data_IF_097668675447
#
_entry.id   IF_097668675447
#
_cell.length_a   1.000
_cell.length_b   1.000
_cell.length_c   1.000
_cell.angle_alpha   90.00
_cell.angle_beta   90.00
_cell.angle_gamma   90.00
#
_symmetry.space_group_name_H-M   'P 1'
#
loop_
_entity.id
_entity.type
_entity.pdbx_description
1 polymer ?
#
# COMPACT_ATOMS: atom_id res chain seq x y z
N UNK A 1 12.99 7.12 11.47
CA UNK A 1 12.45 7.03 9.81
C UNK A 1 13.67 5.63 10.04
N UNK A 2 12.91 4.51 9.07
CA UNK A 2 14.06 3.37 9.03
C UNK A 2 14.75 4.15 7.52
N UNK A 3 15.92 4.17 7.75
CA UNK A 3 16.82 4.59 7.01
C UNK A 3 17.18 3.45 6.24
N UNK A 4 16.48 3.46 4.83
CA UNK A 4 17.07 1.80 4.27
C UNK A 4 18.29 2.25 3.41
N UNK A 5 18.32 3.08 3.01
CA UNK A 5 19.14 3.60 1.60
C UNK A 5 20.86 3.86 2.25
N UNK A 6 20.54 4.49 4.15
CA UNK A 6 21.77 4.50 4.81
C UNK A 6 22.47 3.14 5.31
N UNK A 7 21.59 2.13 5.15
CA UNK A 7 21.63 1.00 6.16
C UNK A 7 22.63 -0.01 4.70
N UNK A 8 22.74 0.60 3.48
CA UNK A 8 23.44 -0.45 2.58
C UNK A 8 25.16 -0.07 2.72
N UNK A 9 26.01 -1.07 2.55
CA UNK A 9 27.36 -1.27 2.84
C UNK A 9 27.86 -0.43 1.82
N UNK A 10 26.99 -0.09 0.67
CA UNK A 10 27.91 1.22 -0.32
C UNK A 10 27.14 1.90 -0.54
N UNK A 11 26.58 2.75 -0.24
CA UNK A 11 25.04 3.48 -0.05
C UNK A 11 25.65 4.90 -1.50
N UNK A 12 25.65 4.36 -2.60
CA UNK A 12 26.28 5.35 -3.55
C UNK A 12 24.68 5.31 -4.25
N UNK A 13 24.29 6.70 -5.14
CA UNK A 13 22.76 7.13 -6.29
C UNK A 13 23.18 5.46 -7.17
N UNK A 14 23.99 5.01 -7.57
CA UNK A 14 24.16 3.86 -8.75
C UNK A 14 23.85 2.37 -8.02
N UNK A 15 24.59 2.44 -6.48
CA UNK A 15 23.84 1.33 -5.76
C UNK A 15 22.69 1.24 -5.51
N UNK A 16 21.98 2.80 -5.07
CA UNK A 16 20.43 2.55 -4.43
C UNK A 16 19.56 2.07 -5.56
N UNK A 17 20.09 2.73 -6.66
CA UNK A 17 19.31 2.40 -7.85
C UNK A 17 19.11 1.09 -8.23
N UNK A 18 20.67 0.25 -8.07
CA UNK A 18 20.36 -0.89 -9.00
C UNK A 18 19.47 -2.03 -7.76
N UNK A 19 20.03 -1.64 -5.98
CA UNK A 19 19.04 -2.15 -5.42
C UNK A 19 17.48 -2.51 -5.54
N UNK A 20 17.46 -1.06 -5.61
CA UNK A 20 15.72 -0.37 -6.09
C UNK A 20 15.62 -1.58 -7.01
N UNK A 21 15.97 -1.49 -8.55
CA UNK A 21 15.27 -2.05 -9.73
C UNK A 21 15.53 -3.75 -9.75
N UNK A 22 16.47 -4.31 -8.63
CA UNK A 22 16.42 -5.68 -8.16
C UNK A 22 14.92 -6.46 -7.54
N UNK A 23 14.87 -5.25 -6.66
CA UNK A 23 13.83 -5.21 -5.78
C UNK A 23 12.40 -4.93 -6.39
N UNK A 24 12.38 -4.16 -7.46
CA UNK A 24 11.36 -3.94 -7.80
C UNK A 24 11.10 -4.85 -9.02
N UNK A 25 11.62 -5.83 -9.73
CA UNK A 25 11.58 -6.98 -10.22
C UNK A 25 11.24 -8.06 -9.89
N UNK A 26 11.98 -8.58 -8.73
CA UNK A 26 11.76 -9.93 -7.56
C UNK A 26 10.39 -9.63 -7.28
N UNK A 27 9.37 -8.63 -7.09
CA UNK A 27 8.30 -8.33 -6.06
C UNK A 27 7.64 -8.13 -7.23
N UNK A 28 7.54 -7.62 -8.68
CA UNK A 28 6.77 -7.88 -9.84
C UNK A 28 6.63 -9.24 -10.12
N UNK A 29 7.92 -10.14 -10.29
CA UNK A 29 7.63 -11.68 -10.29
C UNK A 29 6.76 -12.63 -9.38
N UNK A 30 6.44 -12.24 -8.08
CA UNK A 30 6.14 -12.56 -7.20
C UNK A 30 4.79 -12.05 -7.57
N UNK A 31 4.33 -10.78 -7.54
CA UNK A 31 3.04 -10.39 -7.77
C UNK A 31 2.12 -10.84 -9.46
N UNK A 32 3.07 -11.34 -9.86
CA UNK A 32 2.71 -12.22 -11.16
C UNK A 32 1.85 -13.63 -10.91
N UNK A 33 3.30 -14.51 -10.61
CA UNK A 33 2.64 -15.69 -10.01
C UNK A 33 1.81 -15.78 -8.97
N UNK A 34 1.43 -14.74 -8.12
CA UNK A 34 -0.17 -14.27 -7.12
C UNK A 34 -1.29 -14.40 -8.10
N UNK A 35 -0.99 -13.36 -8.91
CA UNK A 35 -2.30 -12.98 -9.83
C UNK A 35 -2.98 -13.48 -10.46
N UNK A 36 -1.36 -14.46 -11.76
CA UNK A 36 -2.17 -15.66 -11.91
C UNK A 36 -2.20 -16.75 -11.31
N UNK A 37 -1.79 -17.05 -10.39
CA UNK A 37 -1.77 -18.45 -9.79
C UNK A 37 -3.59 -19.12 -9.33
N UNK A 38 -4.34 -17.73 -9.17
CA UNK A 38 -5.88 -18.05 -8.67
C UNK A 38 -6.32 -18.56 -9.78
N UNK A 39 -6.19 -17.49 -11.14
CA UNK A 39 -6.55 -17.91 -12.67
C UNK A 39 -6.37 -19.42 -13.05
N UNK A 40 -5.09 -19.61 -12.35
CA UNK A 40 -4.86 -20.88 -13.03
C UNK A 40 -5.35 -22.08 -12.65
N UNK A 41 -5.53 -21.97 -11.33
CA UNK A 41 -6.06 -22.88 -10.37
C UNK A 41 -7.70 -23.22 -10.50
N UNK A 42 -8.24 -21.88 -10.47
CA UNK A 42 -10.09 -21.72 -10.87
C UNK A 42 -10.50 -21.53 -12.00
N UNK A 43 -9.77 -20.98 -12.82
CA UNK A 43 -10.08 -20.10 -14.40
C UNK A 43 -10.93 -18.84 -14.11
N UNK A 44 -11.91 -19.11 -14.78
CA UNK A 44 -13.27 -17.46 -15.04
C UNK A 44 -14.25 -17.85 -13.62
N UNK A 45 -13.79 -19.19 -13.05
CA UNK A 45 -14.80 -19.23 -12.18
C UNK A 45 -13.97 -18.12 -10.54
N UNK A 46 -12.41 -17.81 -10.74
CA UNK A 46 -12.21 -16.83 -9.89
C UNK A 46 -12.81 -15.08 -9.73
N UNK A 47 -14.29 -15.15 -9.42
CA UNK A 47 -14.60 -13.83 -9.84
C UNK A 47 -14.97 -13.22 -8.67
N UNK A 48 -14.28 -13.95 -7.64
CA UNK A 48 -14.60 -13.13 -6.15
C UNK A 48 -12.96 -13.12 -5.34
N UNK A 49 -12.82 -12.14 -4.23
CA UNK A 49 -11.57 -12.60 -3.74
C UNK A 49 -11.30 -13.87 -3.09
N UNK A 50 -9.76 -14.39 -2.90
CA UNK A 50 -9.55 -15.24 -2.35
C UNK A 50 -10.19 -15.60 -0.77
N UNK A 51 -10.42 -14.45 -0.41
CA UNK A 51 -11.18 -14.22 1.07
C UNK A 51 -12.46 -14.64 1.30
N UNK A 52 -13.49 -14.05 0.00
CA UNK A 52 -14.65 -14.15 -0.07
C UNK A 52 -15.39 -15.96 -0.28
N UNK A 53 -14.36 -16.54 -1.03
CA UNK A 53 -13.82 -17.96 -1.60
C UNK A 53 -14.07 -18.85 -0.59
N UNK A 54 -13.57 -18.77 0.29
CA UNK A 54 -13.60 -19.54 1.48
C UNK A 54 -14.30 -19.58 2.51
N UNK A 55 -15.02 -18.07 2.75
CA UNK A 55 -16.64 -17.95 3.19
C UNK A 55 -17.94 -18.38 2.87
N UNK A 56 -17.48 -18.98 1.42
CA UNK A 56 -19.36 -19.72 0.98
C UNK A 56 -18.62 -20.39 -0.33
N UNK A 57 -18.80 -21.58 0.49
CA UNK A 57 -18.76 -23.35 -0.41
C UNK A 57 -19.66 -23.40 -1.84
N UNK A 58 -20.60 -22.38 -1.80
CA UNK A 58 -21.75 -22.42 -2.66
C UNK A 58 -21.28 -21.56 -3.62
N UNK A 59 -20.02 -20.76 -3.74
CA UNK A 59 -19.19 -20.01 -5.44
C UNK A 59 -19.33 -20.83 -6.39
N UNK A 60 -18.76 -20.62 -7.53
CA UNK A 60 -18.53 -21.51 -8.19
C UNK A 60 -17.02 -21.85 -8.25
N UNK A 61 -15.89 -21.21 -7.88
CA UNK A 61 -14.55 -21.46 -7.50
C UNK A 61 -14.57 -22.56 -6.55
N UNK A 62 -15.43 -22.59 -5.84
CA UNK A 62 -15.07 -24.06 -4.94
C UNK A 62 -15.34 -25.42 -5.45
N UNK A 63 -16.51 -25.26 -6.60
CA UNK A 63 -16.73 -26.33 -6.53
C UNK A 63 -16.07 -26.53 -8.01
N UNK A 64 -15.37 -25.69 -9.03
CA UNK A 64 -14.42 -25.76 -9.63
C UNK A 64 -13.20 -26.36 -9.36
N UNK A 65 -12.82 -26.09 -8.01
CA UNK A 65 -11.68 -27.13 -6.86
C UNK A 65 -11.84 -28.06 -6.77
N UNK A 66 -12.89 -28.14 -6.41
CA UNK A 66 -13.26 -29.70 -5.78
C UNK A 66 -13.62 -30.99 -7.09
N UNK A 67 -13.76 -30.62 -7.87
CA UNK A 67 -14.05 -31.32 -9.59
C UNK A 67 -12.55 -31.36 -10.21
N UNK A 68 -11.68 -30.24 -10.24
CA UNK A 68 -10.03 -30.28 -11.07
C UNK A 68 -9.77 -31.27 -9.84
N UNK A 69 -9.84 -31.12 -8.48
CA UNK A 69 -8.63 -32.02 -7.62
C UNK A 69 -9.07 -33.11 -6.87
N UNK A 70 -10.57 -33.22 -6.96
CA UNK A 70 -11.02 -34.29 -5.97
C UNK A 70 -11.52 -33.70 -4.49
N UNK A 71 -12.18 -34.73 -3.82
CA UNK A 71 -12.32 -34.24 -2.71
C UNK A 71 -11.35 -33.87 -1.20
N UNK A 72 -9.64 -35.18 -1.81
CA UNK A 72 -8.89 -35.27 -0.51
C UNK A 72 -8.06 -33.92 -1.11
N UNK A 73 -7.39 -33.82 -2.00
CA UNK A 73 -6.95 -32.88 -2.82
C UNK A 73 -7.52 -31.10 -2.59
N UNK A 74 -8.89 -31.50 -2.98
CA UNK A 74 -9.81 -30.15 -2.87
C UNK A 74 -10.00 -29.45 -1.30
N UNK A 75 -9.79 -30.65 -0.72
CA UNK A 75 -10.05 -30.35 1.09
C UNK A 75 -8.48 -29.65 1.12
N UNK A 76 -7.70 -30.35 0.77
CA UNK A 76 -6.16 -29.70 1.70
C UNK A 76 -5.78 -28.34 0.65
N UNK A 77 -6.39 -28.15 -0.51
CA UNK A 77 -6.21 -26.47 -0.58
C UNK A 77 -6.79 -25.71 -0.16
N UNK A 78 -8.26 -26.04 0.39
CA UNK A 78 -9.14 -24.92 1.65
C UNK A 78 -8.18 -24.67 2.73
N UNK A 79 -7.55 -26.07 3.16
CA UNK A 79 -6.66 -25.67 4.54
C UNK A 79 -5.82 -24.91 4.38
N UNK A 80 -4.69 -25.17 2.88
CA UNK A 80 -3.74 -24.22 2.70
C UNK A 80 -4.32 -22.80 2.47
N UNK A 81 -5.02 -22.42 1.94
CA UNK A 81 -5.51 -21.16 1.91
C UNK A 81 -5.62 -20.57 3.64
N UNK A 82 -6.86 -21.43 4.17
CA UNK A 82 -6.92 -20.70 5.81
C UNK A 82 -5.58 -20.80 6.44
N UNK A 83 -4.35 -21.58 5.96
CA UNK A 83 -3.28 -21.43 6.72
C UNK A 83 -2.81 -20.12 6.17
N UNK A 84 -2.99 -19.63 5.24
CA UNK A 84 -2.25 -18.80 4.80
C UNK A 84 -2.91 -17.14 4.61
N UNK A 85 -4.19 -17.30 5.19
CA UNK A 85 -5.25 -16.36 6.07
C UNK A 85 -4.51 -16.11 7.25
N UNK A 86 -4.29 -16.76 7.96
CA UNK A 86 -3.47 -17.16 9.41
C UNK A 86 -2.04 -16.25 9.81
N UNK A 87 -1.28 -16.52 8.56
CA UNK A 87 -0.26 -15.74 8.19
C UNK A 87 -0.33 -14.22 7.53
N UNK A 88 -1.04 -13.55 6.90
CA UNK A 88 -1.64 -12.53 6.67
C UNK A 88 -2.12 -12.35 7.95
N UNK A 89 -2.47 -12.44 8.69
CA UNK A 89 -3.27 -11.84 9.64
C UNK A 89 -2.21 -11.49 10.82
N UNK A 90 -1.44 -12.24 10.99
CA UNK A 90 -0.23 -12.26 11.89
C UNK A 90 1.06 -10.93 11.27
N UNK A 91 0.77 -11.37 9.97
CA UNK A 91 1.93 -10.24 9.26
C UNK A 91 1.37 -8.64 9.67
N UNK A 92 -0.17 -8.50 9.15
CA UNK A 92 -0.61 -7.51 9.42
C UNK A 92 -0.69 -7.11 11.03
N UNK A 93 -0.89 -8.15 11.78
CA UNK A 93 -0.72 -7.62 13.20
C UNK A 93 0.37 -6.84 13.55
N UNK A 94 1.86 -7.62 13.05
CA UNK A 94 2.93 -7.33 13.04
C UNK A 94 3.71 -5.25 12.31
N UNK A 95 2.86 -5.81 11.16
CA UNK A 95 3.11 -4.41 9.97
C UNK A 95 2.11 -3.05 10.55
N UNK A 96 1.66 -3.60 11.30
CA UNK A 96 0.73 -2.02 11.48
C UNK A 96 1.04 -1.76 12.38
N UNK A 97 1.45 -1.78 13.68
CA UNK A 97 2.91 -0.47 15.23
C UNK A 97 3.91 -0.28 13.85
N UNK A 98 4.25 -0.76 13.12
CA UNK A 98 5.30 -0.74 12.14
C UNK A 98 5.58 0.01 11.36
N UNK A 99 3.94 0.44 10.68
CA UNK A 99 4.03 1.80 10.02
C UNK A 99 3.19 2.57 11.00
N UNK A 100 2.72 2.52 12.12
CA UNK A 100 2.25 3.43 12.60
C UNK A 100 3.18 4.53 13.10
N UNK A 101 4.04 4.08 13.46
CA UNK A 101 5.12 4.77 13.71
C UNK A 101 5.96 6.18 13.53
N UNK A 102 6.58 5.76 11.61
CA UNK A 102 6.58 6.31 10.70
C UNK A 102 5.77 8.08 10.77
N UNK A 103 4.46 7.17 10.40
CA UNK A 103 3.06 8.17 10.39
C UNK A 103 3.00 9.02 11.65
N UNK A 104 3.15 8.52 12.84
CA UNK A 104 2.66 9.57 13.83
C UNK A 104 4.22 10.31 14.03
N UNK A 105 5.27 9.62 13.85
CA UNK A 105 6.68 11.01 13.78
C UNK A 105 6.56 12.24 12.78
N UNK A 106 5.73 11.83 10.96
CA UNK A 106 5.55 12.26 9.95
C UNK A 106 4.42 13.49 10.69
N UNK A 107 3.29 13.33 11.25
CA UNK A 107 2.23 14.05 11.93
C UNK A 107 2.91 14.70 13.06
N UNK A 108 3.91 14.41 13.96
CA UNK A 108 3.83 15.27 15.10
C UNK A 108 5.39 16.65 14.69
N UNK A 109 5.99 16.00 13.25
CA UNK A 109 6.93 16.79 12.77
C UNK A 109 6.15 17.86 11.71
N UNK A 110 5.01 17.61 11.40
CA UNK A 110 4.32 18.60 10.49
C UNK A 110 3.87 19.47 11.30
N UNK A 111 2.83 18.93 12.43
CA UNK A 111 2.75 19.97 13.30
C UNK A 111 3.67 20.84 14.34
N UNK A 112 4.88 20.42 14.51
CA UNK A 112 6.02 20.91 14.99
C UNK A 112 6.24 22.14 14.54
N UNK A 113 6.51 21.99 12.92
CA UNK A 113 6.54 23.19 11.82
C UNK A 113 5.50 24.81 11.94
N UNK A 114 4.23 24.22 12.12
CA UNK A 114 3.17 24.96 12.13
C UNK A 114 3.47 25.45 13.04
N UNK A 115 2.98 25.08 14.08
CA UNK A 115 2.52 25.62 15.72
C UNK A 115 3.78 26.36 16.36
N UNK A 116 5.02 25.86 15.79
CA UNK A 116 6.56 26.46 16.17
C UNK A 116 6.44 26.79 17.93
N UNK A 117 5.83 25.48 18.44
CA UNK A 117 5.69 25.18 20.09
C UNK A 117 6.75 24.68 20.73
N UNK A 118 6.54 24.80 22.15
CA UNK A 118 7.29 24.24 23.06
C UNK A 118 6.42 23.02 23.91
N UNK A 119 5.43 22.72 23.26
CA UNK A 119 4.23 21.96 23.37
C UNK A 119 5.03 20.37 23.20
N UNK A 120 5.38 20.14 22.53
CA UNK A 120 6.02 19.03 21.91
C UNK A 120 7.33 18.59 22.82
N UNK A 121 8.18 19.67 23.16
CA UNK A 121 9.57 19.45 23.75
C UNK A 121 8.85 19.20 25.66
N UNK A 122 7.86 19.44 26.29
CA UNK A 122 7.40 19.73 27.66
C UNK A 122 6.91 17.91 27.56
N UNK A 123 6.02 17.74 27.01
CA UNK A 123 6.04 16.18 27.09
C UNK A 123 5.74 15.03 26.20
N UNK A 124 6.78 14.93 25.17
CA UNK A 124 6.60 14.27 23.95
C UNK A 124 6.05 12.85 23.76
N UNK A 125 6.19 12.01 25.32
CA UNK A 125 5.33 11.13 25.27
C UNK A 125 3.68 10.90 25.44
N UNK A 126 3.43 12.27 26.19
CA UNK A 126 1.87 12.37 25.98
C UNK A 126 1.41 12.62 24.80
N UNK A 127 2.15 13.76 23.44
CA UNK A 127 1.61 13.88 22.62
C UNK A 127 1.94 12.28 21.72
N UNK A 128 3.25 11.61 21.55
CA UNK A 128 2.84 10.47 20.96
C UNK A 128 1.78 9.74 21.19
N UNK A 129 1.29 9.12 22.40
CA UNK A 129 0.14 8.86 23.09
C UNK A 129 -1.16 8.95 22.10
N UNK A 130 -1.45 10.30 22.32
CA UNK A 130 -2.08 10.80 22.12
C UNK A 130 -3.05 10.95 20.52
N UNK A 131 -1.69 11.42 19.63
CA UNK A 131 -1.69 11.27 18.02
C UNK A 131 -1.80 9.83 17.95
N UNK A 132 -1.29 8.63 17.83
CA UNK A 132 -1.48 7.31 17.92
C UNK A 132 -2.87 6.90 18.56
N UNK A 133 -3.22 7.43 19.54
CA UNK A 133 -4.77 6.85 19.77
C UNK A 133 -5.57 7.52 19.42
N UNK A 134 -5.56 8.84 18.59
CA UNK A 134 -6.57 9.91 17.56
C UNK A 134 -6.67 8.30 15.86
N UNK A 135 -5.35 8.60 16.10
CA UNK A 135 -5.24 7.25 14.37
C UNK A 135 -5.93 6.24 14.82
N UNK A 136 -5.49 5.56 15.93
CA UNK A 136 -6.19 4.14 16.08
C UNK A 136 -7.93 3.96 16.25
N UNK A 137 -8.18 5.75 16.88
CA UNK A 137 -9.67 5.46 16.89
C UNK A 137 -10.38 5.87 15.55
N UNK A 138 -9.17 6.42 14.53
CA UNK A 138 -10.23 6.87 13.42
C UNK A 138 -10.35 5.72 12.43
N UNK A 139 -9.33 4.84 12.29
CA UNK A 139 -9.21 3.96 11.48
C UNK A 139 -10.43 2.32 12.32
N UNK A 140 -10.82 2.52 13.65
CA UNK A 140 -11.57 1.75 14.24
C UNK A 140 -13.34 1.90 13.97
N UNK A 141 -13.19 3.79 13.74
CA UNK A 141 -14.89 4.11 13.41
C UNK A 141 -15.10 3.74 11.88
N UNK A 142 -13.32 4.28 10.85
CA UNK A 142 -13.53 3.97 9.21
C UNK A 142 -13.77 2.24 9.43
N UNK A 143 -13.55 1.54 10.02
CA UNK A 143 -14.02 0.15 10.19
C UNK A 143 -15.57 -0.43 10.62
N UNK A 144 -16.01 0.49 11.33
CA UNK A 144 -17.89 0.59 11.68
C UNK A 144 -18.65 0.83 10.27
N UNK A 145 -18.50 1.47 9.51
CA UNK A 145 -19.00 1.75 8.11
C UNK A 145 -17.93 0.52 7.12
N UNK A 146 -19.13 0.02 6.62
CA UNK A 146 -18.85 -1.36 5.45
C UNK A 146 -17.96 -0.55 4.26
N UNK A 147 -17.41 0.03 4.01
CA UNK A 147 -16.19 0.98 2.81
C UNK A 147 -15.83 -0.24 2.19
N UNK A 148 -16.35 -0.60 1.11
CA UNK A 148 -15.30 -1.89 0.13
C UNK A 148 -14.24 -1.37 0.29
N UNK A 149 -13.34 -2.57 0.76
CA UNK A 149 -11.88 -2.36 0.66
C UNK A 149 -11.12 -2.22 -1.21
N UNK A 150 -12.00 -2.25 -1.99
CA UNK A 150 -11.68 -1.81 -3.33
C UNK A 150 -11.68 -0.14 -3.65
N UNK A 151 -12.97 0.09 -3.26
CA UNK A 151 -13.27 1.60 -2.71
C UNK A 151 -11.77 2.68 -2.36
N UNK A 152 -11.11 2.16 -0.93
CA UNK A 152 -10.36 2.46 -0.15
C UNK A 152 -8.88 2.51 -1.35
N UNK A 153 -8.66 0.82 -1.60
CA UNK A 153 -7.17 0.92 -2.75
C UNK A 153 -7.57 1.76 -3.42
N UNK A 154 -8.61 2.43 -3.92
CA UNK A 154 -8.51 2.94 -5.50
C UNK A 154 -8.53 4.47 -5.30
N UNK A 155 -8.69 4.75 -3.45
CA UNK A 155 -8.34 6.28 -2.83
C UNK A 155 -7.11 6.54 -3.19
N UNK A 156 -6.41 5.29 -2.21
CA UNK A 156 -5.31 5.69 -1.69
C UNK A 156 -4.04 5.76 -2.83
N UNK A 157 -4.29 4.77 -4.22
CA UNK A 157 -3.62 4.92 -5.54
C UNK A 157 -3.80 6.28 -5.78
N UNK A 158 -4.94 6.63 -6.04
CA UNK A 158 -5.31 7.88 -6.86
C UNK A 158 -4.69 9.22 -5.65
N UNK A 159 -4.59 8.99 -4.96
CA UNK A 159 -4.14 10.16 -3.68
C UNK A 159 -2.76 10.02 -3.20
N UNK A 160 -2.55 9.32 -2.31
CA UNK A 160 -1.03 9.17 -1.62
C UNK A 160 0.16 8.66 -2.12
N UNK A 161 -0.53 7.56 -3.40
CA UNK A 161 0.44 6.89 -4.11
C UNK A 161 1.03 8.14 -4.94
N UNK A 162 0.27 8.34 -5.97
CA UNK A 162 0.75 9.57 -7.05
C UNK A 162 1.10 10.59 -6.72
N UNK A 163 1.14 11.16 -4.99
CA UNK A 163 2.07 12.23 -4.69
C UNK A 163 3.33 11.82 -4.05
N UNK A 164 3.19 10.92 -3.48
CA UNK A 164 4.52 10.36 -3.16
C UNK A 164 5.38 10.15 -4.21
N UNK A 165 4.77 9.04 -4.98
CA UNK A 165 5.89 8.33 -6.48
C UNK A 165 5.38 9.38 -7.50
N UNK A 166 5.10 10.25 -7.71
CA UNK A 166 5.49 10.80 -9.00
C UNK A 166 5.68 12.62 -8.35
N UNK A 167 4.25 13.06 -7.59
CA UNK A 167 4.31 14.79 -7.60
C UNK A 167 5.11 14.93 -7.07
N UNK A 168 5.53 14.48 -5.74
CA UNK A 168 6.48 14.90 -4.47
C UNK A 168 8.15 14.47 -5.30
N UNK A 169 8.91 13.61 -6.19
CA UNK A 169 9.87 13.80 -6.63
C UNK A 169 9.92 14.72 -8.03
N UNK A 170 9.18 14.70 -8.34
CA UNK A 170 8.98 15.82 -9.95
C UNK A 170 8.97 17.41 -9.25
N UNK A 171 8.28 17.45 -8.12
CA UNK A 171 8.28 18.90 -7.41
C UNK A 171 10.16 18.79 -6.90
N UNK A 172 10.37 18.12 -6.66
CA UNK A 172 11.82 18.05 -6.09
C UNK A 172 13.25 17.88 -7.18
N UNK A 173 12.69 16.95 -8.04
CA UNK A 173 13.97 17.67 -9.47
C UNK A 173 13.75 18.94 -9.60
N UNK A 174 12.51 19.18 -10.21
CA UNK A 174 12.23 21.20 -10.47
C UNK A 174 12.75 21.90 -10.37
N UNK A 175 13.20 21.51 -8.58
CA UNK A 175 13.65 22.43 -7.32
C UNK A 175 14.82 22.27 -7.50
N UNK A 176 15.84 21.55 -8.31
CA UNK A 176 16.98 21.16 -7.81
C UNK A 176 18.20 22.35 -8.52
N UNK A 177 19.40 22.09 -8.21
CA UNK A 177 20.46 22.96 -8.38
C UNK A 177 21.07 22.54 -9.67
N UNK A 178 20.60 21.34 -9.78
CA UNK A 178 21.70 20.32 -10.82
C UNK A 178 20.83 20.10 -11.64
N UNK A 179 19.77 20.26 -12.71
CA UNK A 179 18.66 19.70 -13.51
C UNK A 179 19.32 19.41 -15.04
N UNK A 180 18.80 18.64 -15.70
CA UNK A 180 19.30 18.24 -17.20
C UNK A 180 18.05 18.96 -18.12
N UNK A 181 18.49 19.81 -18.85
CA UNK A 181 16.87 20.24 -19.83
C UNK A 181 15.81 19.67 -19.56
N UNK A 182 16.57 18.22 -20.14
CA UNK A 182 15.27 17.32 -21.10
C UNK A 182 14.50 16.83 -19.94
N UNK A 183 15.03 16.26 -18.80
CA UNK A 183 14.53 15.87 -17.71
C UNK A 183 13.90 16.97 -16.96
N UNK A 184 13.75 18.10 -17.39
CA UNK A 184 13.26 19.29 -16.16
C UNK A 184 11.53 19.16 -16.94
N UNK A 185 11.68 19.28 -18.07
CA UNK A 185 10.79 19.29 -19.14
C UNK A 185 9.91 17.78 -19.04
N UNK A 186 10.25 17.18 -18.32
CA UNK A 186 9.68 15.48 -18.03
C UNK A 186 8.85 15.55 -16.88
N UNK A 187 9.72 16.15 -16.10
CA UNK A 187 9.22 16.17 -14.77
C UNK A 187 8.24 17.25 -14.66
N UNK A 188 8.06 18.29 -15.20
CA UNK A 188 6.73 18.74 -15.19
C UNK A 188 5.79 18.33 -15.72
N UNK A 189 5.97 17.42 -17.06
CA UNK A 189 4.83 16.68 -17.55
C UNK A 189 4.17 15.86 -16.70
N UNK A 190 5.07 14.95 -15.45
CA UNK A 190 4.79 13.89 -14.55
C UNK A 190 4.17 14.65 -13.69
N UNK A 191 4.44 15.91 -13.42
CA UNK A 191 4.04 16.94 -12.25
C UNK A 191 2.22 16.76 -12.80
N UNK A 192 2.06 17.71 -14.02
CA UNK A 192 0.87 17.83 -14.44
C UNK A 192 -0.20 16.99 -14.52
N UNK A 193 0.81 16.12 -15.51
CA UNK A 193 -0.30 14.59 -15.28
C UNK A 193 -0.81 14.08 -14.19
N UNK A 194 0.36 13.96 -12.89
CA UNK A 194 -0.12 12.89 -11.61
C UNK A 194 -1.03 13.78 -10.91
N UNK A 195 -1.30 15.53 -10.93
CA UNK A 195 -2.25 16.15 -10.41
C UNK A 195 -3.38 15.85 -10.75
N UNK A 196 -3.64 16.22 -12.67
CA UNK A 196 -4.89 15.76 -13.24
C UNK A 196 -5.13 14.55 -13.05
N UNK A 197 -4.46 13.46 -12.65
CA UNK A 197 -4.77 12.06 -12.70
C UNK A 197 -5.12 12.02 -11.18
N UNK A 198 -4.87 12.23 -10.47
CA UNK A 198 -5.08 12.42 -8.94
C UNK A 198 -6.56 12.98 -8.88
N UNK A 199 -7.00 13.90 -9.24
CA UNK A 199 -8.20 14.99 -9.38
C UNK A 199 -9.35 14.20 -9.92
N UNK A 200 -8.80 14.18 -11.83
CA UNK A 200 -9.88 13.30 -12.18
C UNK A 200 -10.41 11.91 -11.93
N UNK A 201 -9.55 10.91 -11.23
CA UNK A 201 -9.88 9.43 -10.64
C UNK A 201 -10.81 9.91 -9.41
N UNK A 202 -9.83 10.73 -8.48
CA UNK A 202 -10.96 10.95 -7.37
C UNK A 202 -12.32 11.24 -7.10
N UNK A 203 -12.31 12.11 -8.40
CA UNK A 203 -13.52 12.81 -8.79
C UNK A 203 -14.68 11.57 -9.49
N UNK A 204 -14.15 10.97 -10.27
CA UNK A 204 -14.49 9.86 -10.48
C UNK A 204 -15.19 8.58 -9.67
N UNK A 205 -14.02 8.56 -8.52
CA UNK A 205 -14.09 7.47 -7.45
C UNK A 205 -15.51 7.60 -6.73
N UNK A 206 -15.63 9.21 -6.33
CA UNK A 206 -16.75 9.56 -5.28
C UNK A 206 -18.59 9.71 -6.18
N UNK A 207 -17.92 9.66 -7.84
CA UNK A 207 -19.34 9.42 -8.45
C UNK A 207 -19.42 8.19 -9.04
N UNK A 208 -18.77 7.21 -8.62
CA UNK A 208 -18.82 5.55 -9.49
C UNK A 208 -20.13 5.44 -8.18
N UNK A 209 -21.67 5.12 -8.65
CA UNK A 209 -22.63 4.81 -7.99
C UNK A 209 -22.36 3.02 -7.62
#
# INVERSE_FOLDING_TARGET
MVKVFSLLKNPTKINGAKVGTYAIVIVSIAYFFVANGGYIAGGNGQNSSILDVLSNTEKPFHKIIMTNFGDTWGGTYFHLITISKLAMVIVLLGAYPLQLHPTRDSIITFLSIIFKNNIFRNNPRVVEVLITSIMTITVFIESLYKIKYIFVMKLIASTASCYIMFTLPSIAYIYSQNKVKLFDYTSKGILIGSILFSICSTYLLLHEK
#
